data_IF_626526586808
#
_entry.id   IF_626526586808
#
_cell.length_a   1.000
_cell.length_b   1.000
_cell.length_c   1.000
_cell.angle_alpha   90.00
_cell.angle_beta   90.00
_cell.angle_gamma   90.00
#
_symmetry.space_group_name_H-M   'P 1'
#
loop_
_entity.id
_entity.type
_entity.pdbx_description
1 polymer ?
#
# COMPACT_ATOMS: atom_id res chain seq x y z
N UNK A 1 -30.57 -25.66 -6.81
CA UNK A 1 -30.71 -24.26 -7.73
C UNK A 1 -30.66 -22.85 -6.88
N UNK A 2 -29.26 -22.53 -6.44
CA UNK A 2 -29.55 -21.10 -5.00
C UNK A 2 -29.92 -20.32 -6.75
N UNK A 3 -30.82 -19.07 -5.18
CA UNK A 3 -31.33 -18.18 -5.38
C UNK A 3 -30.05 -17.30 -5.93
N UNK A 4 -30.10 -16.75 -7.35
CA UNK A 4 -29.80 -15.66 -8.02
C UNK A 4 -30.12 -14.10 -7.18
N UNK A 5 -28.96 -13.69 -6.40
CA UNK A 5 -29.14 -12.52 -5.51
C UNK A 5 -29.39 -11.17 -6.79
N UNK A 6 -30.24 -10.91 -6.42
CA UNK A 6 -30.81 -9.63 -7.28
C UNK A 6 -30.18 -8.35 -6.27
N UNK A 7 -29.20 -8.64 -6.06
CA UNK A 7 -28.12 -7.46 -5.65
C UNK A 7 -27.38 -6.92 -6.39
N UNK A 8 -27.39 -5.84 -6.57
CA UNK A 8 -26.44 -4.80 -7.56
C UNK A 8 -25.26 -4.87 -6.40
N UNK A 9 -24.05 -5.53 -7.17
CA UNK A 9 -22.82 -5.11 -6.10
C UNK A 9 -21.56 -4.66 -7.13
N UNK A 10 -21.85 -3.23 -6.33
CA UNK A 10 -21.21 -2.03 -6.87
C UNK A 10 -19.58 -2.67 -6.29
N UNK A 11 -18.29 -2.64 -7.38
CA UNK A 11 -17.26 -2.65 -6.88
C UNK A 11 -17.18 -1.96 -5.84
N UNK A 12 -16.17 -1.97 -4.30
CA UNK A 12 -15.20 -1.27 -4.51
C UNK A 12 -14.68 -0.20 -4.29
N UNK A 13 -14.30 0.10 -4.89
CA UNK A 13 -13.64 1.02 -6.30
C UNK A 13 -14.04 2.22 -6.69
N UNK A 14 -15.30 1.28 -7.26
CA UNK A 14 -16.34 2.61 -7.79
C UNK A 14 -16.96 3.23 -6.56
N UNK A 15 -17.50 2.45 -6.01
CA UNK A 15 -18.23 3.44 -4.35
C UNK A 15 -17.04 4.22 -4.03
N UNK A 16 -15.78 3.92 -3.83
CA UNK A 16 -14.80 5.18 -3.58
C UNK A 16 -15.05 6.08 -4.02
N UNK A 17 -14.86 5.74 -5.72
CA UNK A 17 -14.65 7.11 -6.50
C UNK A 17 -15.63 8.10 -6.25
N UNK A 18 -17.11 7.63 -6.16
CA UNK A 18 -18.15 8.05 -6.52
C UNK A 18 -18.12 8.92 -4.99
N UNK A 19 -17.66 8.15 -3.75
CA UNK A 19 -17.35 9.39 -2.49
C UNK A 19 -16.51 10.10 -2.72
N UNK A 20 -15.55 10.11 -3.37
CA UNK A 20 -14.45 10.99 -3.79
C UNK A 20 -14.69 12.21 -4.46
N UNK A 21 -15.71 11.54 -5.61
CA UNK A 21 -16.49 12.84 -6.16
C UNK A 21 -17.18 13.92 -5.79
N UNK A 22 -17.66 13.39 -4.89
CA UNK A 22 -19.11 13.98 -4.27
C UNK A 22 -18.19 14.82 -3.11
N UNK A 23 -17.48 14.39 -2.22
CA UNK A 23 -15.80 15.42 -1.85
C UNK A 23 -16.07 16.34 -2.00
N UNK A 24 -15.07 16.33 -3.18
CA UNK A 24 -14.55 17.20 -4.15
C UNK A 24 -15.55 18.38 -4.54
N UNK A 25 -17.19 17.55 -4.94
CA UNK A 25 -18.18 18.67 -5.41
C UNK A 25 -18.45 19.71 -4.60
N UNK A 26 -18.64 19.55 -2.91
CA UNK A 26 -19.30 20.13 -2.00
C UNK A 26 -17.87 20.70 -1.06
N UNK A 27 -16.73 20.54 -1.70
CA UNK A 27 -15.60 20.77 -0.75
C UNK A 27 -15.58 22.62 -0.04
N UNK A 28 -15.56 23.25 -1.30
CA UNK A 28 -15.78 24.80 -1.61
C UNK A 28 -16.94 25.07 -1.45
N UNK A 29 -18.19 24.67 -0.62
CA UNK A 29 -19.54 24.50 -0.28
C UNK A 29 -19.76 24.78 1.22
N UNK A 30 -18.51 23.91 1.67
CA UNK A 30 -18.62 23.59 3.32
C UNK A 30 -18.33 25.10 3.78
N UNK A 31 -18.10 25.40 5.39
CA UNK A 31 -17.02 25.91 6.14
C UNK A 31 -15.94 25.71 6.48
N UNK A 32 -15.26 26.53 6.47
CA UNK A 32 -13.40 25.99 6.36
C UNK A 32 -13.08 25.03 7.35
N UNK A 33 -13.28 25.21 8.83
CA UNK A 33 -13.35 23.72 9.59
C UNK A 33 -13.36 22.58 9.22
N UNK A 34 -14.34 22.38 8.43
CA UNK A 34 -15.17 21.13 7.08
C UNK A 34 -14.63 20.74 6.26
N UNK A 35 -14.14 21.95 5.68
CA UNK A 35 -13.38 22.30 4.30
C UNK A 35 -11.82 20.86 4.35
N UNK A 36 -11.48 21.66 6.02
CA UNK A 36 -10.00 20.79 5.90
C UNK A 36 -10.29 19.09 6.31
N UNK A 37 -11.23 18.86 6.71
CA UNK A 37 -11.50 17.14 6.91
C UNK A 37 -12.15 16.75 5.84
N UNK A 38 -12.84 17.44 4.93
CA UNK A 38 -13.31 17.20 3.31
C UNK A 38 -12.01 17.23 2.90
N UNK A 39 -10.87 17.88 2.37
CA UNK A 39 -9.27 17.48 1.97
C UNK A 39 -8.85 16.67 2.57
N UNK A 40 -9.00 16.47 3.73
CA UNK A 40 -8.08 14.94 4.58
C UNK A 40 -9.21 13.86 4.18
N UNK A 41 -10.68 13.52 3.88
CA UNK A 41 -11.01 12.50 2.94
C UNK A 41 -10.45 12.50 2.16
N UNK A 42 -10.68 13.09 0.69
CA UNK A 42 -9.81 13.17 -0.27
C UNK A 42 -8.75 12.61 -0.11
N UNK A 43 -7.94 12.84 0.43
CA UNK A 43 -6.20 12.18 0.26
C UNK A 43 -6.39 10.63 0.79
N UNK A 44 -7.57 10.52 1.91
CA UNK A 44 -7.60 9.31 2.42
C UNK A 44 -8.15 8.08 1.43
N UNK A 45 -9.01 8.83 0.86
CA UNK A 45 -9.83 7.86 -0.28
C UNK A 45 -8.65 7.81 -1.60
N UNK A 46 -8.53 8.69 -1.69
CA UNK A 46 -6.85 8.51 -3.01
C UNK A 46 -5.47 7.57 -2.58
N UNK A 47 -5.63 7.50 -0.91
CA UNK A 47 -4.68 6.23 -0.65
C UNK A 47 -5.07 5.13 -0.86
N UNK A 48 -6.50 5.23 -0.40
CA UNK A 48 -7.26 3.81 -0.34
C UNK A 48 -7.16 3.14 -1.75
N UNK A 49 -8.01 4.02 -2.49
CA UNK A 49 -7.77 3.46 -4.16
C UNK A 49 -6.70 2.87 -4.69
N UNK A 50 -5.33 3.64 -4.08
CA UNK A 50 -4.22 2.68 -4.91
C UNK A 50 -3.97 1.77 -4.31
N UNK A 51 -4.04 1.68 -2.73
CA UNK A 51 -3.73 0.17 -1.82
C UNK A 51 -4.88 -0.88 -2.32
N UNK A 52 -6.28 -0.71 -3.07
CA UNK A 52 -7.07 -1.82 -3.21
C UNK A 52 -6.85 -1.76 -4.72
N UNK A 53 -5.46 -0.97 -5.75
CA UNK A 53 -5.46 -0.99 -6.68
C UNK A 53 -4.12 -1.99 -6.84
N UNK A 54 -3.68 -2.03 -5.92
CA UNK A 54 -2.16 -3.02 -5.89
C UNK A 54 -2.75 -3.69 -4.98
N UNK A 55 -1.93 -5.37 -5.83
CA UNK A 55 -2.14 -6.88 -5.54
C UNK A 55 -1.39 -6.51 -3.98
N UNK A 56 -1.34 -7.29 -2.89
CA UNK A 56 -1.15 -6.84 -1.88
C UNK A 56 -0.03 -8.04 -1.55
N UNK A 57 1.42 -7.10 -2.00
CA UNK A 57 2.83 -7.14 -2.06
C UNK A 57 3.19 -8.01 -3.50
N UNK A 58 3.63 -7.34 -4.11
CA UNK A 58 4.42 -7.94 -5.16
C UNK A 58 5.34 -8.94 -5.00
N UNK A 59 4.32 -10.45 -5.80
CA UNK A 59 4.81 -11.85 -5.10
C UNK A 59 6.23 -11.85 -5.55
N UNK A 60 6.77 -11.17 -5.84
CA UNK A 60 8.52 -11.05 -5.93
C UNK A 60 9.44 -10.30 -4.54
N UNK A 61 8.68 -9.36 -4.31
CA UNK A 61 8.97 -9.25 -2.81
C UNK A 61 9.00 -10.29 -1.58
N UNK A 62 7.64 -11.13 -1.78
CA UNK A 62 7.24 -12.14 -1.12
C UNK A 62 8.77 -12.95 -0.78
N UNK A 63 8.79 -13.25 -2.79
CA UNK A 63 9.81 -14.62 -2.47
C UNK A 63 11.14 -14.09 -2.52
N UNK A 64 11.62 -13.03 -2.21
CA UNK A 64 13.17 -11.70 -2.10
C UNK A 64 13.22 -12.24 -0.47
N UNK A 65 12.12 -11.96 -0.11
CA UNK A 65 12.71 -12.16 1.75
C UNK A 65 12.08 -12.79 2.20
N UNK A 66 11.59 -14.25 1.48
CA UNK A 66 11.81 -15.79 1.75
C UNK A 66 13.09 -16.77 1.52
N UNK A 67 13.47 -16.04 0.25
CA UNK A 67 15.13 -16.41 -0.26
C UNK A 67 15.92 -15.79 1.03
N UNK A 68 16.23 -14.75 1.38
CA UNK A 68 17.13 -14.02 2.25
C UNK A 68 16.60 -14.72 3.83
N UNK A 69 15.82 -15.08 4.29
CA UNK A 69 15.57 -15.82 5.40
C UNK A 69 15.99 -17.17 5.42
N UNK A 70 15.68 -17.72 3.99
CA UNK A 70 15.82 -19.50 3.53
C UNK A 70 15.18 -19.66 4.42
N UNK A 71 13.74 -19.82 4.61
CA UNK A 71 12.44 -20.37 4.62
C UNK A 71 11.30 -19.85 4.53
N UNK A 72 10.01 -19.83 3.48
CA UNK A 72 9.19 -19.97 2.95
C UNK A 72 8.13 -20.02 4.89
N UNK A 73 7.42 -18.92 5.07
CA UNK A 73 6.51 -18.27 6.11
C UNK A 73 5.80 -17.19 5.29
N UNK A 74 4.54 -17.24 6.32
CA UNK A 74 3.44 -15.90 6.31
C UNK A 74 3.90 -14.99 5.71
N UNK A 75 3.82 -13.91 5.38
CA UNK A 75 4.27 -12.57 5.11
C UNK A 75 4.62 -11.70 5.81
N UNK A 76 3.30 -11.23 7.01
CA UNK A 76 3.82 -10.96 7.92
C UNK A 76 4.82 -11.42 9.08
N UNK A 77 4.73 -13.01 9.09
CA UNK A 77 6.14 -13.65 10.08
C UNK A 77 7.38 -13.21 9.56
N UNK A 78 7.68 -13.45 8.19
CA UNK A 78 8.38 -13.15 7.38
C UNK A 78 9.03 -12.10 7.51
N UNK A 79 8.14 -10.51 7.20
CA UNK A 79 8.54 -9.63 8.16
C UNK A 79 8.92 -9.18 9.56
N UNK A 80 8.48 -9.73 10.46
CA UNK A 80 8.53 -9.68 11.56
C UNK A 80 10.33 -10.44 11.91
N UNK A 81 10.13 -11.50 11.54
CA UNK A 81 11.79 -12.31 11.70
C UNK A 81 12.54 -11.19 10.91
N UNK A 82 12.73 -10.70 9.64
CA UNK A 82 13.49 -9.91 8.99
C UNK A 82 13.45 -8.59 9.80
N UNK A 83 12.63 -8.16 10.54
CA UNK A 83 12.95 -7.10 11.45
C UNK A 83 13.48 -7.18 12.81
N UNK A 84 13.24 -8.57 13.13
CA UNK A 84 13.99 -8.71 14.35
C UNK A 84 15.58 -9.07 14.12
N UNK A 85 15.74 -9.62 12.97
CA UNK A 85 17.45 -9.89 12.42
C UNK A 85 18.19 -8.53 12.51
N UNK A 86 17.28 -7.84 11.49
CA UNK A 86 18.00 -6.19 11.76
C UNK A 86 18.45 -5.65 12.66
N UNK A 87 17.10 -5.59 13.64
CA UNK A 87 17.66 -5.18 15.38
C UNK A 87 18.87 -5.80 15.96
N UNK A 88 18.69 -6.92 15.92
CA UNK A 88 19.75 -7.59 16.21
C UNK A 88 21.13 -7.87 15.54
N UNK A 89 21.60 -7.27 14.42
CA UNK A 89 22.81 -7.12 13.47
C UNK A 89 23.15 -8.28 12.80
N UNK A 90 22.10 -9.11 13.28
CA UNK A 90 21.94 -10.93 12.21
C UNK A 90 22.27 -10.63 10.69
N UNK A 91 21.96 -9.33 10.10
CA UNK A 91 21.82 -8.96 8.86
C UNK A 91 23.29 -8.88 8.68
N UNK A 92 23.95 -8.00 9.35
CA UNK A 92 25.21 -6.65 8.98
C UNK A 92 25.98 -7.32 8.11
N UNK A 93 26.58 -8.88 7.96
CA UNK A 93 27.53 -9.81 7.26
C UNK A 93 26.97 -9.82 5.70
N UNK A 94 25.56 -9.97 5.32
CA UNK A 94 24.79 -9.29 4.16
C UNK A 94 23.99 -7.63 4.14
N UNK A 95 25.27 -6.93 4.55
CA UNK A 95 24.55 -5.75 4.20
C UNK A 95 23.95 -4.91 3.08
N UNK A 96 24.94 -5.45 1.92
CA UNK A 96 23.97 -4.79 0.61
C UNK A 96 23.05 -5.43 0.32
N UNK A 97 22.67 -6.75 0.27
CA UNK A 97 20.92 -7.86 -0.27
C UNK A 97 20.14 -7.30 1.08
N UNK A 98 20.66 -6.83 2.13
CA UNK A 98 19.54 -6.34 2.90
C UNK A 98 19.05 -5.05 2.72
N UNK A 99 20.15 -3.84 2.64
CA UNK A 99 19.85 -2.96 2.46
C UNK A 99 19.10 -2.78 0.76
N UNK A 100 18.95 -3.76 0.00
CA UNK A 100 18.75 -3.73 -1.52
C UNK A 100 16.56 -4.18 -1.13
N UNK A 101 16.83 -5.03 -0.31
CA UNK A 101 15.25 -5.55 -0.02
C UNK A 101 14.76 -4.62 1.05
N UNK A 102 15.29 -3.90 2.10
CA UNK A 102 14.85 -2.74 2.76
C UNK A 102 14.11 -1.59 1.90
N UNK A 103 15.18 -1.18 0.83
CA UNK A 103 14.75 -0.25 -0.66
C UNK A 103 13.55 -0.49 -1.25
N UNK A 104 13.83 -1.78 -1.77
CA UNK A 104 12.60 -2.51 -2.34
C UNK A 104 11.26 -2.17 -1.81
N UNK A 105 11.49 -2.91 -0.61
CA UNK A 105 9.86 -2.67 0.39
C UNK A 105 9.49 -1.32 0.34
N UNK A 106 10.46 -0.23 0.49
CA UNK A 106 10.47 1.39 0.86
C UNK A 106 9.86 2.37 -0.53
N UNK A 107 10.26 1.80 -1.70
CA UNK A 107 10.21 1.94 -3.36
C UNK A 107 8.75 1.64 -3.19
N UNK A 108 8.37 0.05 -2.94
CA UNK A 108 6.61 -0.65 -3.14
C UNK A 108 5.89 0.26 -2.52
N UNK A 109 6.33 0.84 -1.38
CA UNK A 109 5.12 1.68 -0.53
C UNK A 109 4.85 3.00 -0.53
N UNK A 110 6.29 3.61 -1.62
CA UNK A 110 6.16 5.06 -1.47
C UNK A 110 5.38 5.17 -3.22
N UNK A 111 5.60 3.85 -3.57
CA UNK A 111 5.22 3.99 -5.23
C UNK A 111 3.39 3.77 -4.81
N UNK A 112 2.96 3.04 -4.20
CA UNK A 112 1.36 3.57 -4.06
C UNK A 112 1.08 4.32 -3.22
N UNK A 113 1.69 5.22 -1.80
CA UNK A 113 1.54 6.50 -1.17
C UNK A 113 1.68 7.94 -2.09
N UNK A 114 2.77 7.77 -1.99
CA UNK A 114 3.53 9.04 -2.90
C UNK A 114 4.26 8.66 -3.96
N UNK A 115 4.00 8.75 -5.12
CA UNK A 115 4.30 8.32 -6.10
C UNK A 115 5.57 9.27 -6.78
N UNK A 116 5.01 10.70 -6.76
CA UNK A 116 5.53 11.52 -7.04
C UNK A 116 6.95 11.86 -6.44
N UNK A 117 7.34 11.20 -5.52
CA UNK A 117 8.28 12.02 -4.32
C UNK A 117 9.52 10.19 -4.77
N UNK A 118 9.24 9.62 -5.39
CA UNK A 118 10.24 8.25 -6.24
C UNK A 118 11.12 9.32 -7.24
N UNK A 119 12.47 8.98 -6.84
CA UNK A 119 13.60 8.98 -7.77
C UNK A 119 13.03 8.31 -8.85
N UNK A 120 13.85 9.38 -10.30
CA UNK A 120 13.05 8.16 -11.62
C UNK A 120 13.75 7.05 -11.80
N UNK A 121 14.55 6.86 -11.07
CA UNK A 121 15.14 5.59 -11.19
C UNK A 121 14.49 4.15 -10.34
N UNK A 122 13.38 4.62 -9.59
CA UNK A 122 12.52 4.05 -8.62
C UNK A 122 11.07 3.99 -9.73
N UNK A 123 10.71 4.94 -10.20
CA UNK A 123 9.48 4.98 -10.89
C UNK A 123 9.47 3.35 -12.04
N UNK A 124 9.51 2.40 -11.57
CA UNK A 124 9.05 1.38 -12.97
C UNK A 124 7.76 1.40 -12.78
#
# INVERSE_FOLDING_TARGET
MSPETLQDQPPVPGIMRVVREFLESIIDQVPDADRYHAMCCVYLMNVAERELAVDPVAPELKQRIDAFLGEIRPLPDAIQEFSVGLREGRCDARWDETFALVLAQVVAKVQVSKPDHLQPIHRK
#
